data_IF_771377409297
#
_entry.id   IF_771377409297
#
_cell.length_a   1.000
_cell.length_b   1.000
_cell.length_c   1.000
_cell.angle_alpha   90.00
_cell.angle_beta   90.00
_cell.angle_gamma   90.00
#
_symmetry.space_group_name_H-M   'P 1'
#
loop_
_entity.id
_entity.type
_entity.pdbx_description
1 polymer ?
#
# COMPACT_ATOMS: atom_id res chain seq x y z
N UNK A 1 10.25 -14.32 -2.55
CA UNK A 1 8.83 -13.37 -2.59
C UNK A 1 9.63 -11.91 -1.95
N UNK A 2 9.47 -11.11 -2.45
CA UNK A 2 10.68 -9.48 -1.53
C UNK A 2 9.48 -9.25 -0.99
N UNK A 3 9.83 -8.99 0.05
CA UNK A 3 8.56 -8.18 1.21
C UNK A 3 9.43 -6.91 1.11
N UNK A 4 8.75 -5.92 0.63
CA UNK A 4 9.71 -4.52 0.33
C UNK A 4 11.03 -4.36 0.20
N UNK A 5 11.59 -4.90 0.59
CA UNK A 5 13.46 -4.54 -0.27
C UNK A 5 13.74 -5.63 -1.66
N UNK A 6 13.63 -4.60 -2.84
CA UNK A 6 13.91 -4.98 -3.59
C UNK A 6 15.25 -4.77 -4.09
N UNK A 7 16.38 -5.72 -4.07
CA UNK A 7 17.91 -5.50 -4.76
C UNK A 7 17.62 -4.69 -5.77
N UNK A 8 16.72 -5.14 -6.94
CA UNK A 8 16.57 -4.25 -7.98
C UNK A 8 14.99 -4.22 -8.18
N UNK A 9 14.23 -2.92 -8.40
CA UNK A 9 12.69 -2.98 -8.76
C UNK A 9 12.53 -3.82 -9.59
N UNK A 10 11.04 -4.74 -9.87
CA UNK A 10 10.63 -5.14 -10.77
C UNK A 10 10.14 -4.19 -11.94
N UNK A 11 9.98 -4.38 -12.97
CA UNK A 11 9.67 -3.27 -14.41
C UNK A 11 8.31 -3.15 -13.98
N UNK A 12 8.06 -1.78 -13.98
CA UNK A 12 6.52 -1.28 -13.87
C UNK A 12 5.55 -1.84 -14.98
N UNK A 13 4.32 -2.02 -14.62
CA UNK A 13 3.33 -1.85 -13.63
C UNK A 13 3.64 -2.87 -12.55
N UNK A 14 3.97 -2.48 -11.34
CA UNK A 14 3.99 -3.23 -10.02
C UNK A 14 3.64 -3.09 -8.66
N UNK A 15 2.77 -4.33 -8.27
CA UNK A 15 2.75 -3.64 -6.82
C UNK A 15 3.42 -3.92 -5.33
N UNK A 16 3.23 -3.39 -4.27
CA UNK A 16 3.82 -3.80 -3.33
C UNK A 16 2.83 -3.84 -1.93
N UNK A 17 2.70 -5.53 -1.45
CA UNK A 17 2.37 -5.13 -0.23
C UNK A 17 3.00 -5.55 1.17
N UNK A 18 2.74 -4.43 1.77
CA UNK A 18 3.36 -4.37 3.23
C UNK A 18 2.53 -3.91 4.58
N UNK A 19 3.45 -4.48 5.82
CA UNK A 19 2.91 -3.57 6.74
C UNK A 19 3.50 -2.55 6.80
N UNK A 20 2.60 -1.38 7.87
CA UNK A 20 3.05 -0.28 8.06
C UNK A 20 3.53 0.54 9.06
N UNK A 21 2.29 0.44 10.56
CA UNK A 21 2.06 0.63 11.79
C UNK A 21 1.14 -0.22 12.40
N UNK A 22 1.38 -0.36 13.47
CA UNK A 22 0.16 -0.89 14.95
C UNK A 22 -0.54 0.09 15.34
N UNK A 23 -1.61 0.24 15.29
CA UNK A 23 -2.53 0.99 16.20
C UNK A 23 -3.04 0.04 17.14
N UNK A 24 -2.16 -0.08 18.43
CA UNK A 24 -2.09 -0.82 19.21
C UNK A 24 -3.35 0.06 20.41
N UNK A 25 -4.08 -0.84 20.93
CA UNK A 25 -4.85 -0.19 22.27
C UNK A 25 -4.02 -0.41 23.11
N UNK A 26 -3.92 0.08 24.05
CA UNK A 26 -3.06 -0.38 25.52
C UNK A 26 -3.74 -0.21 26.62
N UNK A 27 -3.77 -0.71 27.88
CA UNK A 27 -4.07 -0.77 28.97
C UNK A 27 -2.81 -1.37 30.25
N UNK A 28 -2.70 -1.11 31.82
CA UNK A 28 -2.13 -1.91 32.54
C UNK A 28 -0.69 -2.31 32.06
N UNK A 29 0.41 -1.82 30.79
CA UNK A 29 1.43 -1.83 30.38
C UNK A 29 1.47 -3.12 29.38
N UNK A 30 0.29 -3.43 28.97
CA UNK A 30 0.06 -4.55 27.96
C UNK A 30 -0.64 -4.21 26.55
N UNK A 31 -0.22 -4.96 25.41
CA UNK A 31 -1.24 -4.23 24.10
C UNK A 31 -2.40 -5.32 24.36
N UNK A 32 -3.68 -4.80 24.79
CA UNK A 32 -4.98 -5.61 24.51
C UNK A 32 -5.63 -5.60 23.02
N UNK A 33 -5.46 -4.71 22.43
CA UNK A 33 -6.08 -5.36 20.78
C UNK A 33 -4.53 -4.38 19.85
N UNK A 34 -4.10 -5.32 19.02
CA UNK A 34 -2.88 -5.12 18.34
C UNK A 34 -3.83 -4.90 17.29
N UNK A 35 -4.21 -4.01 16.44
CA UNK A 35 -4.65 -3.45 15.13
C UNK A 35 -3.33 -2.99 14.46
N UNK A 36 -3.27 -3.84 12.91
CA UNK A 36 -2.61 -3.41 12.04
C UNK A 36 -2.59 -3.33 10.52
N UNK A 37 -1.98 -1.90 10.48
CA UNK A 37 -2.32 -1.09 9.31
C UNK A 37 -1.00 -1.65 8.11
N UNK A 38 -1.98 -1.78 6.90
CA UNK A 38 -0.93 -2.26 5.89
C UNK A 38 -1.02 -1.16 4.63
N UNK A 39 -0.06 -1.16 3.86
CA UNK A 39 0.13 -0.80 2.61
C UNK A 39 0.15 -1.20 1.36
N UNK A 40 -0.79 -1.18 0.48
CA UNK A 40 -0.56 -1.18 -0.94
C UNK A 40 0.08 -0.11 -1.93
N UNK A 41 0.70 -0.56 -2.32
CA UNK A 41 1.83 0.67 -3.41
C UNK A 41 1.81 0.10 -4.82
N UNK A 42 1.06 0.71 -6.01
CA UNK A 42 1.06 0.87 -7.20
C UNK A 42 1.86 1.76 -7.79
N UNK A 43 3.35 1.22 -8.39
CA UNK A 43 4.11 2.14 -9.06
C UNK A 43 3.81 1.53 -10.84
N UNK A 44 4.17 3.12 -11.53
CA UNK A 44 4.00 3.01 -12.52
C UNK A 44 4.22 3.82 -13.49
N UNK A 45 4.82 3.88 -14.58
CA UNK A 45 5.73 4.96 -15.53
C UNK A 45 4.48 6.06 -15.87
N UNK A 46 2.78 5.31 -16.02
CA UNK A 46 2.00 6.81 -16.32
C UNK A 46 0.82 6.54 -15.49
N UNK A 47 0.51 7.37 -15.15
CA UNK A 47 -0.78 7.43 -14.51
C UNK A 47 -1.76 6.11 -15.13
N UNK A 48 -2.10 5.10 -14.41
CA UNK A 48 -2.91 4.27 -14.94
C UNK A 48 -4.16 4.07 -13.98
N UNK A 49 -5.15 4.88 -14.00
CA UNK A 49 -6.80 4.63 -13.83
C UNK A 49 -7.38 3.58 -13.69
N UNK A 50 -7.10 2.26 -14.72
CA UNK A 50 -7.62 1.20 -14.81
C UNK A 50 -6.90 0.07 -13.65
N UNK A 51 -5.76 0.25 -13.53
CA UNK A 51 -4.90 -0.63 -12.80
C UNK A 51 -5.52 -0.21 -11.17
N UNK A 52 -5.76 0.91 -10.81
CA UNK A 52 -6.39 1.88 -9.76
C UNK A 52 -7.61 1.16 -8.97
N UNK A 53 -8.22 1.56 -9.91
CA UNK A 53 -10.15 1.01 -10.41
C UNK A 53 -10.27 0.04 -9.98
N UNK A 54 -8.98 -1.66 -10.60
CA UNK A 54 -9.41 -3.12 -10.01
C UNK A 54 -8.80 -3.43 -8.53
N UNK A 55 -7.81 -2.52 -8.24
CA UNK A 55 -7.42 -2.34 -6.55
C UNK A 55 -8.79 -1.41 -5.57
N UNK A 56 -9.03 -0.73 -6.05
CA UNK A 56 -10.21 -0.20 -5.25
C UNK A 56 -11.32 -0.87 -5.39
N UNK A 57 -11.60 -1.24 -6.34
CA UNK A 57 -12.79 -2.62 -6.62
C UNK A 57 -12.70 -3.78 -5.99
N UNK A 58 -11.50 -4.15 -5.81
CA UNK A 58 -10.82 -4.97 -4.55
C UNK A 58 -10.92 -4.92 -3.09
N UNK A 59 -10.79 -3.85 -2.85
CA UNK A 59 -11.01 -3.25 -1.44
C UNK A 59 -12.49 -3.10 -1.37
N UNK A 60 -13.28 -2.87 -1.69
CA UNK A 60 -14.61 -2.89 -1.84
C UNK A 60 -15.63 -4.17 -1.82
N UNK A 61 -14.93 -5.20 -2.36
CA UNK A 61 -15.36 -6.27 -2.80
C UNK A 61 -15.37 -6.93 -1.79
N UNK A 62 -14.35 -7.03 -0.63
CA UNK A 62 -14.12 -7.64 0.65
C UNK A 62 -14.33 -6.57 1.32
N UNK A 63 -14.86 -5.59 1.59
CA UNK A 63 -15.46 -4.10 2.96
C UNK A 63 -14.18 -3.86 3.30
N UNK A 64 -12.89 -3.90 2.80
CA UNK A 64 -11.87 -3.05 3.27
C UNK A 64 -11.96 -1.46 3.08
N UNK A 65 -11.94 -0.16 4.31
CA UNK A 65 -11.80 0.95 4.20
C UNK A 65 -10.39 0.86 3.76
N UNK A 66 -10.42 1.89 2.91
CA UNK A 66 -8.86 2.22 2.17
C UNK A 66 -8.40 4.15 2.16
N UNK A 67 -7.48 4.56 2.67
CA UNK A 67 -7.75 6.31 1.79
C UNK A 67 -6.53 5.56 1.22
N UNK A 68 -6.20 6.89 -0.09
CA UNK A 68 -5.53 7.12 -0.98
C UNK A 68 -4.60 8.13 -1.04
N UNK A 69 -3.12 7.99 -1.11
CA UNK A 69 -2.67 9.05 -1.78
C UNK A 69 -1.52 9.22 -3.30
N UNK A 70 -1.61 9.80 -3.64
CA UNK A 70 -0.76 9.87 -5.17
C UNK A 70 0.35 10.49 -4.50
N UNK A 71 1.58 10.25 -5.42
CA UNK A 71 2.89 10.94 -5.34
C UNK A 71 3.80 10.63 -6.52
N UNK A 72 4.19 11.65 -7.41
CA UNK A 72 5.42 11.85 -8.50
C UNK A 72 6.90 11.12 -7.97
N UNK A 73 7.63 10.02 -8.08
CA UNK A 73 9.13 10.02 -7.08
C UNK A 73 9.88 10.42 -8.27
N UNK A 74 10.28 11.61 -8.94
CA UNK A 74 11.07 12.40 -9.85
C UNK A 74 12.47 11.61 -9.78
N UNK A 75 12.92 11.37 -9.09
CA UNK A 75 14.17 10.00 -9.04
C UNK A 75 14.47 8.78 -9.75
N UNK A 76 13.02 8.52 -10.04
CA UNK A 76 12.71 6.80 -10.48
C UNK A 76 12.09 7.09 -11.86
N UNK A 77 11.55 8.30 -11.77
CA UNK A 77 10.44 8.05 -13.06
C UNK A 77 8.84 7.68 -13.06
N UNK A 78 8.84 7.65 -11.80
CA UNK A 78 7.40 6.90 -11.24
C UNK A 78 6.43 7.43 -11.28
N UNK A 79 5.08 6.83 -11.15
CA UNK A 79 3.89 7.39 -9.95
C UNK A 79 3.41 6.21 -9.18
N UNK A 80 3.70 6.82 -7.78
CA UNK A 80 3.33 6.10 -7.04
C UNK A 80 2.02 6.39 -6.36
N UNK A 81 1.20 5.47 -6.48
CA UNK A 81 -0.49 5.38 -5.58
C UNK A 81 -0.05 4.39 -4.68
N UNK A 82 -0.69 4.71 -3.16
CA UNK A 82 -0.61 4.39 -2.22
C UNK A 82 -1.90 4.29 -1.90
N UNK A 83 -2.14 3.07 -0.94
CA UNK A 83 -3.57 2.77 -0.54
C UNK A 83 -3.04 2.02 1.23
N UNK A 84 -3.65 2.97 2.14
CA UNK A 84 -3.93 2.67 3.61
C UNK A 84 -5.11 1.93 3.97
N UNK A 85 -4.82 0.82 4.35
CA UNK A 85 -5.89 -0.23 4.80
C UNK A 85 -5.72 -0.62 6.38
#
# INVERSE_FOLDING_TARGET
MAYHHFTSPPSPPYIVYLFSYSSNFGADNKVYDAEKNFQVELYTKTKDPTSEALIEGLFDANEIYWDKTETYIDSEGLYQVLYEI
#
